data_IF_457331209486
#
_entry.id   IF_457331209486
#
_cell.length_a   1.000
_cell.length_b   1.000
_cell.length_c   1.000
_cell.angle_alpha   90.00
_cell.angle_beta   90.00
_cell.angle_gamma   90.00
#
_symmetry.space_group_name_H-M   'P 1'
#
loop_
_entity.id
_entity.type
_entity.pdbx_description
1 polymer ?
#
# COMPACT_ATOMS: atom_id res chain seq x y z
N UNK A 1 7.63 -18.88 11.72
CA UNK A 1 8.06 -17.39 11.99
C UNK A 1 7.90 -16.44 10.95
N UNK A 2 7.45 -15.46 11.14
CA UNK A 2 7.11 -14.59 9.98
C UNK A 2 8.45 -13.50 10.22
N UNK A 3 9.34 -12.91 9.14
CA UNK A 3 9.74 -11.74 8.87
C UNK A 3 9.94 -10.83 8.00
N UNK A 4 9.84 -9.74 7.73
CA UNK A 4 9.37 -8.52 6.80
C UNK A 4 10.80 -7.67 6.72
N UNK A 5 11.23 -8.23 5.18
CA UNK A 5 12.84 -7.39 4.96
C UNK A 5 11.95 -5.85 4.41
N UNK A 6 12.08 -5.19 4.91
CA UNK A 6 12.03 -3.73 4.48
C UNK A 6 12.83 -2.58 5.05
N UNK A 7 13.07 -1.55 3.84
CA UNK A 7 13.51 -0.83 4.05
C UNK A 7 12.79 1.04 4.50
N UNK A 8 13.24 2.20 5.15
CA UNK A 8 12.33 2.94 5.35
C UNK A 8 11.39 3.46 4.59
N UNK A 9 10.56 3.99 5.06
CA UNK A 9 9.52 4.63 4.10
C UNK A 9 9.30 3.89 2.74
N UNK A 10 8.95 3.09 3.10
CA UNK A 10 8.60 1.94 1.87
C UNK A 10 7.07 1.34 1.75
N UNK A 11 6.66 2.52 0.74
CA UNK A 11 5.02 2.09 0.49
C UNK A 11 4.66 0.88 0.36
N UNK A 12 5.52 0.06 -0.20
CA UNK A 12 5.32 -1.33 -0.57
C UNK A 12 5.23 -1.76 0.96
N UNK A 13 5.86 -1.71 1.71
CA UNK A 13 6.38 -2.55 3.17
C UNK A 13 5.18 -2.20 3.86
N UNK A 14 4.70 -1.14 4.05
CA UNK A 14 3.74 -0.45 4.69
C UNK A 14 2.64 -0.62 4.07
N UNK A 15 2.41 -1.87 3.01
CA UNK A 15 0.96 -2.44 2.78
C UNK A 15 0.85 -3.63 3.28
N UNK A 16 2.21 -4.45 3.54
CA UNK A 16 2.30 -5.57 4.81
C UNK A 16 1.94 -5.62 6.05
N UNK A 17 2.94 -4.44 6.26
CA UNK A 17 2.94 -4.38 7.80
C UNK A 17 1.25 -4.10 8.58
N UNK A 18 0.24 -3.12 7.29
CA UNK A 18 -0.68 -2.99 8.11
C UNK A 18 -2.03 -4.41 7.70
N UNK A 19 -1.43 -4.98 6.71
CA UNK A 19 -2.21 -6.87 6.46
C UNK A 19 -1.50 -7.60 7.54
N UNK A 20 -0.62 -7.58 8.16
CA UNK A 20 -0.04 -8.17 9.11
C UNK A 20 -0.78 -7.93 10.59
N UNK A 21 -0.73 -6.79 10.87
CA UNK A 21 -1.29 -5.82 12.29
C UNK A 21 -3.14 -6.55 12.03
N UNK A 22 -3.44 -6.32 11.02
CA UNK A 22 -5.18 -6.89 10.80
C UNK A 22 -5.38 -7.61 10.84
N UNK A 23 -4.45 -8.61 10.31
CA UNK A 23 -4.73 -10.16 10.23
C UNK A 23 -4.09 -10.97 12.16
N UNK A 24 -3.40 -10.04 13.16
CA UNK A 24 -2.66 -10.40 14.23
C UNK A 24 -1.76 -10.77 14.38
N UNK A 25 -0.81 -11.31 13.39
CA UNK A 25 0.50 -11.46 13.01
C UNK A 25 1.45 -11.05 13.32
N UNK A 26 2.17 -11.95 14.56
CA UNK A 26 3.55 -11.43 14.74
C UNK A 26 3.85 -11.44 13.87
N UNK A 27 5.15 -10.18 13.60
CA UNK A 27 6.34 -10.63 12.35
C UNK A 27 7.55 -9.56 12.72
N UNK A 28 8.72 -10.11 12.50
CA UNK A 28 10.13 -9.44 12.54
C UNK A 28 10.53 -8.58 11.43
N UNK A 29 10.45 -7.37 12.04
CA UNK A 29 10.84 -6.30 11.01
C UNK A 29 12.36 -6.58 10.78
N UNK A 30 12.81 -6.84 9.56
CA UNK A 30 14.58 -7.10 9.09
C UNK A 30 14.67 -5.55 8.19
N UNK A 31 15.06 -4.34 8.82
CA UNK A 31 15.84 -3.09 8.28
C UNK A 31 17.12 -3.45 7.29
N UNK A 32 17.15 -2.89 6.42
CA UNK A 32 17.97 -3.06 5.26
C UNK A 32 18.40 -1.28 4.93
N UNK A 33 19.51 -1.42 4.67
CA UNK A 33 20.28 -0.27 4.16
C UNK A 33 19.84 0.17 2.57
N UNK A 34 18.62 1.23 2.08
CA UNK A 34 18.55 1.12 1.10
C UNK A 34 19.74 1.54 0.09
N UNK A 35 20.77 1.65 0.23
CA UNK A 35 21.74 1.77 -0.51
C UNK A 35 22.42 0.63 -0.76
N UNK A 36 22.36 -0.67 -0.06
CA UNK A 36 22.77 -1.93 0.28
C UNK A 36 21.75 -2.54 0.03
N UNK A 37 21.19 -3.42 -0.93
CA UNK A 37 20.39 -4.28 -1.19
C UNK A 37 20.79 -5.63 -1.30
N UNK A 38 22.06 -5.84 -1.38
CA UNK A 38 22.61 -7.39 -1.79
C UNK A 38 22.12 -8.28 -1.05
N UNK A 39 21.87 -8.30 0.23
CA UNK A 39 20.98 -9.40 1.11
C UNK A 39 19.54 -9.53 0.81
N UNK A 40 18.71 -8.32 0.46
CA UNK A 40 17.40 -8.68 -0.66
C UNK A 40 17.56 -9.71 -1.73
N UNK A 41 18.79 -9.18 -2.47
CA UNK A 41 19.05 -9.76 -3.90
C UNK A 41 19.49 -11.12 -3.34
N UNK A 42 19.86 -11.86 -2.33
CA UNK A 42 20.76 -12.88 -2.06
C UNK A 42 19.44 -13.65 -1.90
N UNK A 43 18.37 -13.51 -1.19
CA UNK A 43 17.45 -14.12 -0.64
C UNK A 43 16.06 -14.12 -1.54
N UNK A 44 16.21 -13.08 -2.49
CA UNK A 44 14.46 -13.30 -3.06
C UNK A 44 14.97 -13.13 -4.86
N UNK A 45 16.32 -13.30 -5.22
CA UNK A 45 16.55 -13.19 -6.69
C UNK A 45 16.39 -11.12 -7.22
N UNK A 46 15.54 -10.24 -6.53
CA UNK A 46 15.37 -9.22 -6.82
C UNK A 46 15.51 -8.13 -5.86
N UNK A 47 15.80 -6.79 -5.78
CA UNK A 47 16.88 -5.66 -5.14
C UNK A 47 15.17 -5.05 -4.41
N UNK A 48 13.78 -5.44 -5.10
CA UNK A 48 12.63 -4.69 -4.01
C UNK A 48 12.26 -5.61 -3.04
N UNK A 49 11.66 -4.70 -2.11
CA UNK A 49 10.93 -4.47 -1.11
C UNK A 49 9.30 -4.32 -1.34
N UNK A 50 8.98 -4.87 -0.64
CA UNK A 50 8.68 -5.90 0.59
C UNK A 50 8.95 -7.83 0.14
N UNK A 51 10.18 -8.54 0.81
CA UNK A 51 10.42 -9.34 0.73
C UNK A 51 9.61 -10.58 2.20
N UNK A 52 8.57 -11.38 2.34
CA UNK A 52 8.68 -12.49 3.23
C UNK A 52 8.81 -13.17 3.49
N UNK A 53 9.64 -13.68 4.69
CA UNK A 53 9.87 -15.17 4.85
C UNK A 53 9.22 -15.35 5.97
N UNK A 54 7.84 -17.00 5.68
CA UNK A 54 7.27 -17.25 6.28
C UNK A 54 7.76 -19.01 6.33
N UNK A 55 7.68 -19.52 7.38
CA UNK A 55 8.23 -20.64 7.32
C UNK A 55 9.29 -21.64 6.56
N UNK A 56 10.25 -20.87 6.08
CA UNK A 56 11.65 -21.03 4.99
C UNK A 56 10.37 -20.82 3.71
N UNK A 57 9.64 -20.32 3.27
CA UNK A 57 9.06 -19.73 2.07
C UNK A 57 9.82 -18.54 1.80
N UNK A 58 9.91 -18.19 0.75
CA UNK A 58 10.68 -16.73 0.42
C UNK A 58 9.45 -16.09 -0.56
N UNK A 59 8.58 -15.00 -0.44
CA UNK A 59 7.99 -14.81 -1.04
C UNK A 59 7.74 -12.79 -1.58
N UNK A 60 8.19 -12.53 -2.52
CA UNK A 60 8.40 -11.24 -2.79
C UNK A 60 7.46 -10.79 -3.86
N UNK A 61 7.46 -9.26 -3.75
CA UNK A 61 6.02 -8.50 -4.21
C UNK A 61 5.37 -8.35 -3.49
N UNK A 62 4.61 -7.06 -2.94
CA UNK A 62 3.90 -6.35 -2.30
C UNK A 62 2.39 -7.59 -2.26
N UNK A 63 1.64 -7.86 -3.70
CA UNK A 63 0.49 -8.18 -4.34
C UNK A 63 0.67 -9.68 -3.83
N UNK A 64 1.92 -10.14 -4.18
CA UNK A 64 2.06 -12.01 -4.26
C UNK A 64 2.49 -11.99 -2.51
N UNK A 65 2.85 -11.17 -1.56
CA UNK A 65 2.68 -11.76 -0.53
C UNK A 65 1.01 -11.41 0.06
N UNK A 66 0.42 -10.45 -0.29
CA UNK A 66 -0.78 -9.82 0.15
C UNK A 66 -1.98 -11.04 0.14
N UNK A 67 -1.41 -11.91 -1.09
CA UNK A 67 -1.86 -13.55 -1.82
C UNK A 67 -1.96 -14.27 -1.03
N UNK A 68 -0.29 -14.44 -0.66
CA UNK A 68 0.35 -15.49 0.08
C UNK A 68 -0.34 -15.56 1.85
N UNK A 69 -0.81 -14.11 2.50
CA UNK A 69 -1.32 -14.14 3.80
C UNK A 69 -2.43 -14.49 3.57
N UNK A 70 -3.22 -14.11 2.67
CA UNK A 70 -4.84 -14.58 2.65
C UNK A 70 -4.78 -16.01 2.38
N UNK A 71 -3.88 -16.55 1.83
CA UNK A 71 -4.20 -18.12 1.68
C UNK A 71 -3.79 -19.16 2.90
N UNK A 72 -2.74 -18.37 3.67
CA UNK A 72 -2.37 -19.08 4.61
C UNK A 72 -2.54 -18.89 6.08
N UNK A 73 -2.81 -17.16 5.99
CA UNK A 73 -4.05 -16.84 7.48
C UNK A 73 -5.06 -16.17 6.65
N UNK A 74 -6.11 -17.47 6.83
CA UNK A 74 -7.26 -16.52 5.97
C UNK A 74 -8.87 -16.05 6.75
N UNK A 75 -7.93 -16.05 8.21
CA UNK A 75 -8.73 -15.14 9.34
C UNK A 75 -8.32 -13.86 10.02
N UNK A 76 -8.30 -12.72 10.24
CA UNK A 76 -9.96 -11.92 9.25
C UNK A 76 -9.63 -12.20 7.88
N UNK A 77 -10.15 -12.36 6.77
CA UNK A 77 -9.98 -11.97 5.43
C UNK A 77 -9.60 -10.71 5.01
N UNK A 78 -8.58 -10.46 4.26
CA UNK A 78 -8.45 -9.43 3.38
C UNK A 78 -9.03 -9.20 1.89
N UNK A 79 -10.17 -10.28 1.58
CA UNK A 79 -10.29 -10.66 0.68
C UNK A 79 -12.26 -10.85 1.07
N UNK A 80 -13.33 -9.98 0.15
CA UNK A 80 -14.82 -10.28 0.40
C UNK A 80 -15.27 -11.87 0.16
N UNK A 81 -15.80 -12.38 0.62
CA UNK A 81 -15.75 -13.80 0.96
C UNK A 81 -16.98 -13.94 -0.68
N UNK A 82 -17.57 -13.19 -1.33
CA UNK A 82 -18.42 -13.06 -1.96
C UNK A 82 -17.56 -12.93 -3.29
N UNK A 83 -18.00 -14.15 -4.19
CA UNK A 83 -17.01 -14.27 -5.53
C UNK A 83 -16.95 -12.94 -6.33
N UNK A 84 -17.98 -12.39 -6.59
CA UNK A 84 -18.42 -11.09 -7.38
C UNK A 84 -17.27 -10.20 -6.68
N UNK A 85 -17.68 -9.64 -5.17
CA UNK A 85 -17.44 -8.44 -4.99
C UNK A 85 -15.25 -9.00 -5.24
N UNK A 86 -15.29 -10.16 -4.47
CA UNK A 86 -13.44 -10.87 -4.77
C UNK A 86 -12.94 -10.19 -6.01
N UNK A 87 -13.39 -10.74 -7.34
CA UNK A 87 -13.27 -10.14 -8.49
C UNK A 87 -13.24 -9.05 -8.45
N UNK A 88 -13.83 -8.05 -8.22
CA UNK A 88 -14.13 -6.85 -8.48
C UNK A 88 -12.75 -6.06 -7.24
N UNK A 89 -12.28 -6.54 -6.15
CA UNK A 89 -11.28 -6.38 -5.91
C UNK A 89 -9.76 -6.61 -6.33
N UNK A 90 -9.59 -7.51 -7.15
CA UNK A 90 -8.93 -8.18 -7.61
C UNK A 90 -8.02 -7.06 -8.95
N UNK A 91 -9.35 -6.43 -9.33
CA UNK A 91 -9.57 -5.50 -10.51
C UNK A 91 -8.91 -4.64 -9.98
N UNK A 92 -9.89 -3.57 -9.09
CA UNK A 92 -9.10 -2.73 -8.03
C UNK A 92 -7.43 -3.02 -7.90
N UNK A 93 -7.01 -3.67 -7.22
CA UNK A 93 -5.52 -4.15 -7.64
C UNK A 93 -4.75 -4.15 -8.58
N UNK A 94 -5.66 -4.37 -9.54
CA UNK A 94 -4.55 -4.87 -10.71
C UNK A 94 -4.00 -3.64 -11.44
N UNK A 95 -5.26 -2.40 -11.30
CA UNK A 95 -5.70 -1.93 -11.74
C UNK A 95 -4.98 -0.50 -11.36
N UNK A 96 -4.88 -0.34 -9.91
CA UNK A 96 -3.90 0.61 -9.01
C UNK A 96 -2.37 0.09 -9.45
N UNK A 97 -2.39 -1.02 -9.24
CA UNK A 97 -0.59 -0.97 -9.62
C UNK A 97 -0.41 -1.16 -10.99
N UNK A 98 -0.68 -1.48 -12.08
CA UNK A 98 -0.29 -1.26 -13.46
C UNK A 98 -1.01 -0.11 -14.38
N UNK A 99 -1.91 0.57 -13.40
CA UNK A 99 -2.86 2.11 -14.28
C UNK A 99 -2.36 3.32 -13.15
N UNK A 100 -2.57 2.95 -12.01
CA UNK A 100 -3.13 4.81 -10.91
C UNK A 100 -1.49 4.96 -10.46
N UNK A 101 -0.42 4.00 -10.80
CA UNK A 101 1.11 3.97 -10.15
C UNK A 101 2.10 4.62 -11.48
N UNK A 102 1.12 4.78 -12.85
CA UNK A 102 2.28 4.99 -14.19
C UNK A 102 2.48 6.67 -13.63
N UNK A 103 1.24 7.56 -13.77
CA UNK A 103 1.90 9.32 -13.40
C UNK A 103 2.63 9.31 -12.25
N UNK A 104 2.42 9.04 -11.21
CA UNK A 104 3.33 9.25 -10.32
C UNK A 104 5.02 8.98 -10.63
N UNK A 105 4.73 7.51 -11.02
CA UNK A 105 6.24 7.05 -11.38
C UNK A 105 7.09 7.93 -13.01
N UNK A 106 6.10 8.31 -13.71
CA UNK A 106 6.20 9.06 -14.64
C UNK A 106 7.15 10.50 -14.30
N UNK A 107 6.07 10.85 -13.27
CA UNK A 107 6.71 12.66 -12.78
C UNK A 107 8.19 12.31 -11.69
N UNK A 108 8.25 11.30 -11.30
CA UNK A 108 9.54 11.11 -10.48
C UNK A 108 10.63 10.70 -11.00
N UNK A 109 10.16 9.87 -12.39
CA UNK A 109 11.76 9.29 -13.59
C UNK A 109 11.42 10.49 -14.05
N UNK A 110 10.86 11.80 -14.28
CA UNK A 110 11.56 13.02 -14.88
C UNK A 110 10.66 13.11 -16.52
N UNK A 111 9.95 11.87 -16.51
CA UNK A 111 9.28 11.56 -18.10
C UNK A 111 7.88 12.03 -18.13
N UNK A 112 7.20 12.11 -17.04
CA UNK A 112 5.41 12.94 -16.73
C UNK A 112 6.18 14.31 -16.64
N UNK A 113 4.31 14.98 -16.73
CA UNK A 113 4.34 16.42 -16.90
C UNK A 113 2.88 16.73 -16.49
N UNK A 114 2.06 17.82 -16.91
CA UNK A 114 1.33 18.11 -16.67
C UNK A 114 -0.09 17.00 -16.60
N UNK A 115 0.02 16.37 -17.92
CA UNK A 115 -1.22 15.56 -18.18
C UNK A 115 -1.45 14.70 -16.87
N UNK A 116 0.36 13.73 -16.63
CA UNK A 116 0.43 12.68 -15.31
C UNK A 116 -0.20 13.09 -13.60
N UNK A 117 0.29 14.66 -13.67
CA UNK A 117 -0.41 15.46 -12.43
C UNK A 117 -1.76 15.61 -12.73
N UNK A 118 -2.74 16.09 -13.89
CA UNK A 118 -3.51 15.95 -13.29
C UNK A 118 -4.83 14.44 -13.70
N UNK A 119 -4.36 13.53 -14.40
CA UNK A 119 -4.33 12.14 -13.59
C UNK A 119 -4.72 11.85 -12.34
N UNK A 120 -3.02 11.88 -11.90
CA UNK A 120 -3.19 11.64 -10.34
C UNK A 120 -3.97 12.38 -9.39
N UNK A 121 -4.25 13.99 -9.70
CA UNK A 121 -5.72 14.32 -9.34
C UNK A 121 -7.12 13.96 -9.42
N UNK A 122 -7.16 13.77 -10.48
CA UNK A 122 -8.33 13.20 -10.83
C UNK A 122 -8.74 11.74 -10.29
N UNK A 123 -7.75 11.14 -10.33
CA UNK A 123 -7.97 9.86 -9.24
C UNK A 123 -8.53 9.90 -7.75
N UNK A 124 -8.46 11.36 -7.45
CA UNK A 124 -9.46 11.57 -5.92
C UNK A 124 -10.35 11.85 -5.60
N UNK A 125 -11.42 12.13 -6.88
CA UNK A 125 -12.71 11.78 -7.13
C UNK A 125 -13.27 10.41 -7.18
N UNK A 126 -12.47 9.41 -7.61
CA UNK A 126 -12.36 8.23 -7.88
C UNK A 126 -12.98 7.54 -6.35
N UNK A 127 -11.60 7.62 -5.50
CA UNK A 127 -11.52 7.45 -4.35
C UNK A 127 -12.66 7.89 -3.46
N UNK A 128 -13.06 9.37 -3.57
CA UNK A 128 -13.84 10.12 -2.68
C UNK A 128 -15.31 9.03 -2.87
N UNK A 129 -15.53 8.69 -4.23
CA UNK A 129 -16.68 8.28 -4.81
C UNK A 129 -16.62 6.29 -4.52
N UNK A 130 -15.66 5.90 -4.60
CA UNK A 130 -15.55 4.44 -4.10
C UNK A 130 -16.29 4.41 -2.12
N UNK A 131 -15.55 5.49 -1.56
CA UNK A 131 -16.06 5.67 -0.35
C UNK A 131 -17.45 6.20 0.36
N UNK A 132 -18.42 6.13 -1.35
CA UNK A 132 -19.80 7.04 -0.64
C UNK A 132 -20.19 5.41 0.05
N UNK A 133 -20.76 5.91 1.14
CA UNK A 133 -21.91 5.25 2.00
C UNK A 133 -20.59 4.28 3.00
N UNK A 134 -19.50 3.93 2.76
CA UNK A 134 -19.06 2.83 3.40
C UNK A 134 -17.62 3.41 4.15
N UNK A 135 -17.37 2.70 5.07
CA UNK A 135 -16.24 3.36 5.49
C UNK A 135 -14.57 2.49 4.86
N UNK A 136 -14.43 1.87 4.37
CA UNK A 136 -13.22 1.34 4.07
C UNK A 136 -13.86 1.10 2.00
N UNK A 137 -12.52 0.94 1.11
CA UNK A 137 -12.75 1.25 -0.36
C UNK A 137 -13.66 0.06 -0.80
N UNK A 138 -13.76 -1.07 -0.41
CA UNK A 138 -14.92 -2.09 -0.15
C UNK A 138 -15.71 -2.57 0.45
N UNK A 139 -16.03 -2.04 1.33
CA UNK A 139 -16.94 -2.00 2.14
C UNK A 139 -16.93 -1.62 3.62
N UNK A 140 -17.64 -2.55 4.72
CA UNK A 140 -17.99 -2.31 6.19
C UNK A 140 -16.23 -2.22 6.76
N UNK A 141 -15.18 -3.10 5.93
CA UNK A 141 -14.40 -3.66 6.63
C UNK A 141 -13.18 -3.45 5.85
N UNK A 142 -11.89 -3.58 6.60
CA UNK A 142 -10.49 -3.31 5.96
C UNK A 142 -10.20 -4.51 5.32
N UNK A 143 -9.81 -4.17 3.71
CA UNK A 143 -9.40 -5.23 2.32
C UNK A 143 -8.15 -5.22 2.04
N UNK A 144 -7.55 -5.72 1.40
CA UNK A 144 -6.53 -5.83 0.71
C UNK A 144 -6.59 -4.67 -0.61
N UNK A 145 -7.73 -3.54 -0.79
CA UNK A 145 -7.97 -2.81 -1.72
C UNK A 145 -7.26 -1.15 -0.64
N UNK A 146 -7.29 -1.77 1.17
CA UNK A 146 -7.20 -0.33 1.73
C UNK A 146 -5.64 -0.76 1.97
N UNK A 147 -5.12 -1.96 2.12
CA UNK A 147 -3.68 -2.27 2.33
C UNK A 147 -2.82 -1.86 0.89
N UNK A 148 -3.48 -1.68 -0.01
CA UNK A 148 -2.75 -1.34 -1.56
C UNK A 148 -3.22 -0.18 -1.51
N UNK A 149 -3.79 0.89 -1.22
CA UNK A 149 -3.78 2.61 -1.94
C UNK A 149 -3.72 3.21 -0.98
N UNK A 150 -3.66 2.94 0.73
CA UNK A 150 -3.69 3.58 1.64
C UNK A 150 -1.91 4.24 1.18
N UNK A 151 -1.00 3.53 1.37
CA UNK A 151 0.63 4.12 1.59
C UNK A 151 0.78 5.10 0.65
N UNK A 152 -0.03 5.09 -0.27
CA UNK A 152 0.52 6.08 -1.47
C UNK A 152 -0.72 7.48 -0.94
N UNK A 153 -1.81 7.14 -1.05
CA UNK A 153 -2.87 8.18 -0.74
C UNK A 153 -2.97 9.24 0.62
N UNK A 154 -2.11 8.58 1.51
CA UNK A 154 -1.67 9.22 2.86
C UNK A 154 -1.13 10.27 2.43
N UNK A 155 -0.14 10.61 1.56
CA UNK A 155 0.64 11.79 1.13
C UNK A 155 0.19 12.65 1.01
N UNK A 156 -1.27 12.78 0.52
CA UNK A 156 -2.30 14.32 0.54
C UNK A 156 -2.76 14.78 1.39
N UNK A 157 -2.64 13.91 2.76
CA UNK A 157 -3.22 14.45 3.98
C UNK A 157 -2.11 14.32 5.04
N UNK A 158 -1.25 13.01 4.92
CA UNK A 158 -0.25 12.65 6.27
C UNK A 158 1.13 12.16 5.81
N UNK A 159 1.91 12.93 5.96
CA UNK A 159 3.65 12.68 6.18
C UNK A 159 4.75 12.70 6.84
N UNK A 160 5.48 11.68 6.87
CA UNK A 160 6.72 12.37 7.91
C UNK A 160 7.71 13.15 7.18
N UNK A 161 8.11 14.65 7.61
CA UNK A 161 8.78 15.31 7.52
C UNK A 161 10.59 14.72 7.40
N UNK A 162 10.51 13.92 7.84
CA UNK A 162 11.92 12.91 7.66
C UNK A 162 12.15 11.91 6.36
N UNK A 163 10.93 11.85 5.49
CA UNK A 163 10.66 11.19 4.07
C UNK A 163 10.80 11.65 2.79
N UNK A 164 11.99 11.92 2.97
CA UNK A 164 13.13 12.55 1.70
C UNK A 164 12.45 11.93 0.51
N UNK A 165 11.72 10.72 0.19
CA UNK A 165 11.74 10.20 -1.27
C UNK A 165 11.31 11.21 -2.31
N UNK A 166 12.27 11.22 -3.47
CA UNK A 166 11.63 11.77 -4.79
C UNK A 166 10.36 11.54 -5.07
N UNK A 167 10.17 10.15 -4.75
CA UNK A 167 8.37 9.56 -5.24
C UNK A 167 7.47 10.39 -4.23
N UNK A 168 7.82 10.23 -3.38
CA UNK A 168 6.88 10.77 -2.46
C UNK A 168 6.50 12.01 -2.04
N UNK A 169 7.73 12.46 -2.95
CA UNK A 169 7.30 14.41 -2.63
C UNK A 169 6.37 14.22 -3.63
N UNK A 170 7.05 13.59 -4.76
CA UNK A 170 5.01 13.71 -5.90
C UNK A 170 4.03 13.19 -5.42
N UNK A 171 4.05 12.08 -4.58
CA UNK A 171 2.61 12.26 -4.06
C UNK A 171 1.89 13.20 -3.31
N UNK A 172 2.77 14.28 -3.05
CA UNK A 172 2.88 15.16 -1.46
C UNK A 172 2.42 16.12 -1.97
N UNK A 173 3.22 16.70 -3.32
CA UNK A 173 2.55 17.66 -4.52
C UNK A 173 1.21 17.95 -5.03
N UNK A 174 1.00 16.36 -5.70
CA UNK A 174 0.01 16.31 -6.40
C UNK A 174 -1.50 15.63 -5.61
N UNK A 175 -1.45 15.24 -5.22
CA UNK A 175 -2.06 14.08 -4.17
C UNK A 175 -3.03 15.33 -2.66
N UNK A 176 -2.56 16.07 -2.69
CA UNK A 176 -3.15 17.19 -1.85
C UNK A 176 -4.72 17.53 -1.80
N UNK A 177 -5.10 17.00 -0.63
CA UNK A 177 -6.87 16.72 -0.48
C UNK A 177 -7.46 16.94 1.12
N UNK A 178 -8.51 17.43 1.17
CA UNK A 178 -9.18 18.15 2.18
C UNK A 178 -10.49 18.06 2.13
N UNK A 179 -11.01 19.33 2.60
CA UNK A 179 -12.74 19.72 2.51
C UNK A 179 -12.98 19.25 1.31
N UNK A 180 -12.52 19.36 0.21
CA UNK A 180 -13.15 18.78 -0.67
C UNK A 180 -13.27 17.44 -1.40
N UNK A 181 -12.35 16.65 -0.57
CA UNK A 181 -12.59 14.91 -0.44
C UNK A 181 -12.66 14.67 1.09
N UNK A 182 -13.92 14.92 2.01
CA UNK A 182 -14.42 14.86 3.00
C UNK A 182 -14.61 13.19 3.81
N UNK A 183 -14.92 12.10 2.76
CA UNK A 183 -14.29 11.03 2.72
C UNK A 183 -13.50 10.30 2.67
N UNK A 184 -12.42 10.63 1.67
CA UNK A 184 -11.42 10.35 1.42
C UNK A 184 -10.22 10.98 2.79
N UNK A 185 -10.48 11.92 2.93
CA UNK A 185 -9.69 12.47 4.50
C UNK A 185 -10.06 11.26 5.12
N UNK A 186 -11.21 11.44 5.72
CA UNK A 186 -11.48 10.47 6.78
C UNK A 186 -11.45 8.85 6.99
N UNK A 187 -11.26 8.10 5.34
CA UNK A 187 -10.71 7.08 5.37
C UNK A 187 -8.96 7.05 5.62
N UNK A 188 -8.49 8.04 5.25
CA UNK A 188 -6.81 8.25 5.37
C UNK A 188 -6.73 8.14 6.77
N UNK A 189 -7.65 9.22 7.65
CA UNK A 189 -7.53 9.17 9.08
C UNK A 189 -7.63 7.94 10.02
N UNK A 190 -8.70 7.10 9.24
CA UNK A 190 -9.07 6.04 9.48
C UNK A 190 -7.95 5.27 9.62
N UNK A 191 -7.60 4.68 8.66
CA UNK A 191 -6.46 3.58 8.13
C UNK A 191 -5.03 4.15 8.90
N UNK A 192 -4.77 5.35 8.94
CA UNK A 192 -3.63 5.66 9.74
C UNK A 192 -3.46 5.56 11.02
N UNK A 193 -4.69 5.77 11.52
CA UNK A 193 -4.73 5.09 12.98
C UNK A 193 -5.05 3.77 13.60
N UNK A 194 -4.79 3.06 12.66
CA UNK A 194 -4.45 1.34 12.43
C UNK A 194 -3.18 1.01 12.78
N UNK A 195 -2.97 -0.37 13.51
CA UNK A 195 -1.44 -0.29 14.19
C UNK A 195 -1.06 -1.01 12.85
N UNK A 196 0.47 -0.68 12.70
CA UNK A 196 1.55 -1.57 11.60
C UNK A 196 2.07 -2.99 12.46
N UNK A 197 2.41 -3.92 11.84
CA UNK A 197 3.23 -4.59 12.31
C UNK A 197 4.54 -4.23 12.39
N UNK A 198 5.44 -4.69 13.66
CA UNK A 198 6.66 -3.87 14.15
C UNK A 198 6.61 -2.92 14.83
N UNK A 199 5.62 -2.54 14.87
CA UNK A 199 5.13 -1.05 16.12
C UNK A 199 4.95 -1.87 17.33
N UNK A 200 6.30 -1.52 18.13
CA UNK A 200 6.01 -2.53 19.41
C UNK A 200 6.85 -1.58 20.59
#
# INVERSE_FOLDING_TARGET
MLRLHAIPFSTNVERITLALAYKGLQCELVEHDPDDRSAILRLSGQELVPVLEDDGEVVSDSPLVLRHLERKYPQPPLWPTETARSAELDLFLDWFNRVWKRPPNAIADGIGGITEAAELRGSLGYFEALLAGRPFLFGGGFTAADATAFPFIKYGLVFDPADDEPFHRVLIEHLSFGDDHPRLTEWVRRVDAMPRAGDS
#
